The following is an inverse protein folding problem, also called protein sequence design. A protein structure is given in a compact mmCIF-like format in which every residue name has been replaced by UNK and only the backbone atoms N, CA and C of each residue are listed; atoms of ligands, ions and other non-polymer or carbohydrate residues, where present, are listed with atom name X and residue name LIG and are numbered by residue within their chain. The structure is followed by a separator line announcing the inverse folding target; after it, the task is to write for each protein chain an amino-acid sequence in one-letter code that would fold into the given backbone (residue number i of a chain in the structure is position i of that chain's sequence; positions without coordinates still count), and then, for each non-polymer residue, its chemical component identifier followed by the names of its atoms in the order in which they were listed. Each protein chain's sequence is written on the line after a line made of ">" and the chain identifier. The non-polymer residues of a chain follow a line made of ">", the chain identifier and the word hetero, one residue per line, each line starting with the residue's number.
data_IF_520573792946
#
_entry.id   IF_520573792946
#
_cell.length_a   1.000
_cell.length_b   1.000
_cell.length_c   1.000
_cell.angle_alpha   90.00
_cell.angle_beta   90.00
_cell.angle_gamma   90.00
#
_symmetry.space_group_name_H-M   'P 1'
#
loop_
_entity.id
_entity.type
_entity.pdbx_description
1 polymer ?
#
# COMPACT_ATOMS: atom_id res chain seq x y z
N UNK A 1 -9.65 -6.93 -9.40
CA UNK A 1 -8.47 -5.82 -8.64
C UNK A 1 -8.33 -4.88 -9.20
N UNK A 2 -7.59 -4.25 -10.63
CA UNK A 2 -7.81 -3.32 -11.13
C UNK A 2 -8.83 -2.20 -11.09
N UNK A 3 -10.06 -2.76 -11.81
CA UNK A 3 -11.27 -2.66 -11.67
C UNK A 3 -11.66 -1.77 -10.02
N UNK A 4 -11.46 -2.32 -9.06
CA UNK A 4 -11.54 -1.57 -7.96
C UNK A 4 -10.75 -0.21 -7.28
N UNK A 5 -9.47 -0.27 -7.48
CA UNK A 5 -8.78 0.68 -7.60
C UNK A 5 -8.50 1.46 -8.11
N UNK A 6 -9.28 1.45 -9.84
CA UNK A 6 -9.98 2.63 -10.48
C UNK A 6 -10.89 3.01 -9.81
N UNK A 7 -11.68 2.76 -9.23
CA UNK A 7 -13.08 3.44 -8.74
C UNK A 7 -12.60 4.38 -7.01
N UNK A 8 -11.42 4.34 -6.89
CA UNK A 8 -11.22 5.38 -5.79
C UNK A 8 -10.49 5.91 -6.19
N UNK A 9 -10.82 6.81 -7.44
CA UNK A 9 -10.10 8.29 -7.32
C UNK A 9 -8.73 8.48 -7.24
N UNK A 10 -7.72 7.78 -7.71
CA UNK A 10 -6.20 7.77 -7.31
C UNK A 10 -5.59 8.70 -7.89
N UNK A 11 -4.28 9.27 -7.65
CA UNK A 11 -3.87 10.27 -8.15
C UNK A 11 -3.23 9.32 -9.91
N UNK A 12 -3.38 10.30 -10.74
CA UNK A 12 -3.44 9.50 -12.88
C UNK A 12 -1.97 9.40 -12.81
N UNK A 13 -0.60 9.52 -11.90
CA UNK A 13 -0.09 8.67 -12.44
C UNK A 13 0.25 7.11 -11.76
N UNK A 14 -0.25 7.22 -10.68
CA UNK A 14 -0.63 5.99 -10.02
C UNK A 14 -1.73 5.08 -10.56
N UNK A 15 -2.60 5.68 -10.95
CA UNK A 15 -3.42 5.22 -11.96
C UNK A 15 -2.88 4.44 -13.16
N UNK A 16 -1.84 4.92 -13.79
CA UNK A 16 -0.88 4.93 -14.87
C UNK A 16 0.13 3.76 -14.84
N UNK A 17 0.49 3.94 -13.25
CA UNK A 17 1.68 2.33 -13.69
C UNK A 17 0.69 1.14 -13.17
N UNK A 18 -0.68 1.74 -12.39
CA UNK A 18 -1.25 0.41 -12.17
C UNK A 18 -2.03 -0.28 -13.43
N UNK A 19 -2.42 0.79 -14.77
CA UNK A 19 -2.90 0.20 -15.75
C UNK A 19 -2.17 -0.06 -16.56
N UNK A 20 -0.68 0.16 -16.36
CA UNK A 20 0.23 0.00 -17.31
C UNK A 20 0.51 0.58 -18.39
N UNK A 21 -0.45 2.01 -18.24
CA UNK A 21 -0.01 3.25 -19.08
C UNK A 21 1.24 4.15 -19.02
N UNK A 22 1.78 4.14 -18.17
CA UNK A 22 3.12 4.08 -17.56
C UNK A 22 4.10 3.29 -17.00
N UNK A 23 5.32 2.16 -17.91
CA UNK A 23 6.35 1.56 -17.55
C UNK A 23 6.97 1.70 -16.68
N UNK A 24 7.39 0.43 -15.33
CA UNK A 24 8.01 1.01 -14.68
C UNK A 24 9.29 0.72 -14.85
N UNK A 25 10.47 1.31 -14.31
CA UNK A 25 11.77 1.49 -14.98
C UNK A 25 12.56 -0.02 -14.77
N UNK A 26 11.83 -1.14 -13.78
CA UNK A 26 12.54 -1.98 -14.01
C UNK A 26 11.48 -3.47 -13.97
N UNK A 27 11.91 -4.70 -14.54
CA UNK A 27 10.87 -5.73 -14.35
C UNK A 27 10.68 -6.08 -13.00
N UNK A 28 9.43 -6.08 -12.94
CA UNK A 28 8.42 -6.67 -11.65
C UNK A 28 7.16 -7.24 -12.16
N UNK A 29 7.07 -8.29 -11.66
CA UNK A 29 5.53 -8.95 -11.82
C UNK A 29 4.64 -8.31 -11.50
N UNK A 30 3.80 -7.59 -12.19
CA UNK A 30 2.65 -7.16 -11.52
C UNK A 30 2.18 -8.11 -11.24
N UNK A 31 1.39 -8.11 -10.40
CA UNK A 31 0.01 -9.06 -9.77
C UNK A 31 -0.98 -9.33 -10.68
N UNK A 32 -1.30 -9.81 -11.18
CA UNK A 32 -2.55 -10.14 -12.45
C UNK A 32 -3.61 -10.70 -11.26
N UNK A 33 -3.36 -11.46 -10.52
CA UNK A 33 -4.18 -12.12 -9.66
C UNK A 33 -3.65 -11.33 -8.05
N UNK A 34 -5.04 -10.91 -7.10
CA UNK A 34 -4.41 -10.64 -5.55
C UNK A 34 -4.53 -11.38 -4.90
N UNK A 35 -4.49 -13.69 -5.25
CA UNK A 35 -4.14 -14.32 -4.90
C UNK A 35 -2.45 -14.80 -4.92
N UNK A 36 -1.96 -14.12 -4.90
CA UNK A 36 -0.09 -14.10 -5.28
C UNK A 36 0.32 -13.22 -4.01
N UNK A 37 -0.44 -12.52 -3.44
CA UNK A 37 0.01 -12.11 -2.24
C UNK A 37 -0.54 -12.46 -0.82
N UNK A 38 0.42 -13.25 -0.33
CA UNK A 38 0.10 -13.33 1.03
C UNK A 38 -0.89 -13.02 1.98
N UNK A 39 -0.71 -11.53 2.05
CA UNK A 39 -1.33 -10.71 2.87
C UNK A 39 -2.87 -10.52 2.91
N UNK A 40 -3.21 -10.57 3.96
CA UNK A 40 -4.96 -10.67 4.30
C UNK A 40 -5.16 -8.99 4.45
N UNK A 41 -4.85 -8.12 4.94
CA UNK A 41 -5.55 -7.16 5.45
C UNK A 41 -6.59 -6.50 4.52
N UNK A 42 -7.56 -6.20 4.78
CA UNK A 42 -8.17 -5.52 3.73
C UNK A 42 -8.16 -3.70 3.36
N UNK A 43 -7.26 -3.51 4.56
CA UNK A 43 -6.84 -1.70 3.90
C UNK A 43 -5.18 -2.20 2.42
N UNK A 44 -4.59 -3.29 2.65
CA UNK A 44 -4.13 -3.15 1.40
C UNK A 44 -4.21 -3.77 0.04
N UNK A 45 -3.56 -3.46 -0.91
CA UNK A 45 -4.07 -3.71 -2.32
C UNK A 45 -2.58 -3.45 -2.75
N UNK A 46 -2.54 -4.93 -3.06
CA UNK A 46 -1.29 -5.17 -3.88
C UNK A 46 -0.89 -4.72 -5.03
N UNK A 47 -0.08 -4.14 -6.05
CA UNK A 47 0.08 -3.96 -7.32
C UNK A 47 1.42 -4.53 -7.72
N UNK A 48 2.90 -4.53 -7.27
CA UNK A 48 3.75 -5.52 -7.61
C UNK A 48 4.53 -5.96 -6.99
N UNK A 49 5.16 -7.13 -7.42
CA UNK A 49 6.17 -7.77 -7.09
C UNK A 49 6.93 -8.25 -7.29
N UNK A 50 8.16 -8.10 -6.27
CA UNK A 50 9.93 -7.69 -6.66
C UNK A 50 10.13 -9.43 -7.43
N UNK A 51 9.59 -10.50 -7.41
CA UNK A 51 9.93 -12.11 -7.27
C UNK A 51 10.39 -12.38 -6.17
N UNK A 52 10.99 -11.70 -5.07
CA UNK A 52 11.41 -12.54 -4.12
C UNK A 52 10.67 -12.25 -3.08
N UNK A 53 10.72 -11.50 -2.11
CA UNK A 53 10.10 -11.47 -0.53
C UNK A 53 8.98 -10.11 -0.59
N UNK A 54 9.27 -9.50 -1.32
CA UNK A 54 8.48 -8.06 -1.30
C UNK A 54 7.31 -7.96 -2.22
N UNK A 55 6.27 -7.08 -1.56
CA UNK A 55 5.17 -7.04 -2.57
C UNK A 55 4.76 -5.48 -2.23
N UNK A 56 4.81 -4.50 -3.09
CA UNK A 56 4.30 -3.37 -2.83
C UNK A 56 3.16 -3.11 -3.31
N UNK A 57 2.34 -1.81 -2.91
CA UNK A 57 1.09 -1.43 -2.97
C UNK A 57 0.27 -0.58 -2.39
N UNK A 58 -0.97 -0.09 -2.29
CA UNK A 58 -1.34 1.05 -1.45
C UNK A 58 -1.90 0.21 -0.39
N UNK A 59 -2.15 1.10 0.33
CA UNK A 59 -2.64 1.20 1.43
C UNK A 59 -3.64 2.40 1.80
N UNK A 60 -5.25 1.74 2.12
CA UNK A 60 -6.64 2.36 2.48
C UNK A 60 -5.79 3.12 3.95
N UNK A 61 -4.98 3.91 4.42
CA UNK A 61 -5.04 4.49 5.34
C UNK A 61 -6.33 5.25 6.66
N UNK A 62 -7.23 5.72 5.64
CA UNK A 62 -8.21 5.94 6.04
C UNK A 62 -9.49 5.89 5.19
N UNK A 63 -10.41 5.42 5.70
CA UNK A 63 -12.21 5.35 4.79
C UNK A 63 -13.02 6.59 4.86
N UNK A 64 -12.73 7.55 6.04
CA UNK A 64 -13.34 8.61 6.15
C UNK A 64 -12.82 10.06 6.33
N UNK A 65 -12.09 10.99 5.91
CA UNK A 65 -11.86 10.85 4.69
C UNK A 65 -11.66 9.86 4.11
N UNK A 66 -11.63 9.61 2.57
CA UNK A 66 -10.37 8.11 1.94
C UNK A 66 -9.44 9.45 2.01
N UNK A 67 -8.32 8.70 2.26
CA UNK A 67 -6.97 8.32 2.05
C UNK A 67 -5.83 7.72 1.73
N UNK A 68 -4.67 7.90 0.92
CA UNK A 68 -3.65 6.44 0.91
C UNK A 68 -2.67 6.79 1.19
N UNK A 69 -1.59 5.61 1.20
CA UNK A 69 -0.51 5.49 1.81
C UNK A 69 -0.03 4.24 0.79
N UNK A 70 1.43 4.02 0.46
CA UNK A 70 2.08 3.71 -0.04
C UNK A 70 2.84 2.58 0.45
N UNK A 71 2.87 1.00 0.63
CA UNK A 71 3.69 0.52 1.52
C UNK A 71 4.47 -0.27 0.73
N UNK A 72 5.26 -0.91 1.12
CA UNK A 72 5.83 -2.53 1.39
C UNK A 72 5.84 -3.50 1.96
N UNK A 73 5.45 -4.56 1.62
CA UNK A 73 4.50 -5.87 2.28
C UNK A 73 6.02 -6.85 2.11
N UNK A 74 6.60 -7.35 3.73
CA UNK A 74 7.61 -8.08 3.57
C UNK A 74 6.92 -9.55 3.76
N UNK A 75 7.10 -10.35 3.06
CA UNK A 75 6.30 -11.81 3.04
C UNK A 75 6.83 -12.46 4.61
N UNK A 76 8.32 -12.27 4.61
CA UNK A 76 8.52 -13.65 5.86
C UNK A 76 8.27 -13.18 6.87
N UNK A 77 8.21 -11.62 7.07
CA UNK A 77 8.08 -11.07 8.07
C UNK A 77 6.46 -10.78 8.56
N UNK A 78 5.85 -10.76 7.36
CA UNK A 78 3.97 -10.24 7.53
C UNK A 78 4.53 -9.20 8.17
N UNK A 79 4.99 -8.02 7.80
CA UNK A 79 5.14 -6.71 8.24
C UNK A 79 5.04 -6.07 6.74
N UNK A 80 3.89 -4.88 7.35
CA UNK A 80 3.53 -3.72 6.41
C UNK A 80 4.13 -2.25 6.79
N UNK A 81 5.53 -1.99 5.57
CA UNK A 81 6.06 -0.80 6.11
C UNK A 81 5.67 0.58 5.20
N UNK A 82 5.37 1.33 5.76
CA UNK A 82 5.17 2.48 5.05
C UNK A 82 6.24 3.03 4.48
N UNK A 83 6.39 3.52 3.02
CA UNK A 83 6.87 3.57 2.15
C UNK A 83 6.90 5.27 1.60
N UNK A 84 5.62 5.72 1.11
CA UNK A 84 5.72 7.18 1.15
C UNK A 84 4.19 7.35 1.49
N UNK A 85 3.73 8.82 1.63
CA UNK A 85 2.54 9.07 2.34
C UNK A 85 1.76 9.80 0.99
N UNK A 86 2.66 10.41 0.32
CA UNK A 86 2.26 10.99 -1.14
C UNK A 86 2.57 10.22 -2.79
N UNK A 87 1.90 10.50 -3.78
CA UNK A 87 2.03 9.84 -5.25
C UNK A 87 3.53 10.58 -5.40
N UNK A 88 3.70 11.58 -5.45
CA UNK A 88 5.40 12.20 -5.51
C UNK A 88 6.66 11.42 -5.07
N UNK A 89 6.63 10.99 -3.54
CA UNK A 89 7.24 10.66 -3.05
C UNK A 89 7.44 8.92 -3.65
N UNK A 90 6.10 8.29 -3.38
CA UNK A 90 5.87 6.79 -4.27
C UNK A 90 6.73 6.74 -5.53
N UNK A 91 6.66 8.09 -6.34
CA UNK A 91 7.76 7.67 -7.68
C UNK A 91 9.02 7.91 -7.20
N UNK A 92 9.08 8.92 -6.90
CA UNK A 92 10.46 9.14 -6.36
C UNK A 92 11.23 7.70 -5.50
N UNK A 93 10.25 6.96 -4.91
CA UNK A 93 10.82 5.89 -4.12
C UNK A 93 11.06 4.64 -5.51
N UNK A 94 10.18 4.84 -6.19
CA UNK A 94 10.59 3.39 -7.31
C UNK A 94 12.02 4.04 -8.20
N UNK A 95 11.97 5.29 -8.66
CA UNK A 95 12.77 5.36 -8.79
C UNK A 95 14.78 5.00 -8.12
N UNK A 96 14.45 5.80 -7.02
CA UNK A 96 15.35 5.18 -5.74
C UNK A 96 16.19 3.66 -6.38
N UNK A 97 14.35 3.26 -5.62
CA UNK A 97 14.64 1.59 -6.10
C UNK A 97 15.30 1.29 -7.14
N UNK A 98 15.00 1.34 -7.89
CA UNK A 98 14.99 0.89 -9.82
C UNK A 98 16.81 1.36 -9.74
N UNK A 99 17.55 2.72 -9.29
CA UNK A 99 18.60 2.73 -9.28
C UNK A 99 19.45 1.32 -8.53
N UNK A 100 19.05 1.17 -6.86
CA UNK A 100 19.54 0.80 -5.82
C UNK A 100 19.85 -1.01 -6.55
N UNK A 101 18.59 -1.18 -7.56
CA UNK A 101 18.57 -2.82 -8.42
C UNK A 101 19.30 -2.52 -9.33
N UNK A 102 20.58 -1.41 -9.51
CA UNK A 102 20.71 -1.72 -10.88
C UNK A 102 20.61 -1.20 -12.27
N UNK A 103 19.51 -0.79 -12.42
CA UNK A 103 19.06 -0.13 -13.87
C UNK A 103 19.67 1.19 -13.84
N UNK A 104 19.50 1.31 -15.43
CA UNK A 104 20.40 2.79 -16.02
C UNK A 104 18.98 4.11 -15.94
N UNK A 105 20.02 4.91 -16.20
CA UNK A 105 19.58 6.07 -16.54
C UNK A 105 18.72 6.74 -17.52
N UNK A 106 18.64 5.37 -18.75
CA UNK A 106 17.26 5.60 -19.50
C UNK A 106 16.11 5.18 -18.91
N UNK A 107 16.13 4.03 -18.65
CA UNK A 107 14.68 3.89 -18.15
C UNK A 107 14.38 4.70 -17.08
N UNK A 108 15.09 4.83 -15.86
CA UNK A 108 15.22 5.65 -14.89
C UNK A 108 14.24 7.03 -15.12
N UNK A 109 15.03 7.91 -16.27
CA UNK A 109 14.11 8.75 -16.89
C UNK A 109 13.53 8.99 -17.38
N UNK A 110 13.03 7.99 -18.59
CA UNK A 110 11.64 7.47 -19.17
C UNK A 110 10.46 7.61 -18.25
N UNK A 111 10.61 6.91 -16.76
CA UNK A 111 9.54 7.04 -16.46
C UNK A 111 9.73 8.49 -15.34
N UNK A 112 10.24 9.01 -14.82
CA UNK A 112 10.40 10.37 -14.13
C UNK A 112 9.92 10.88 -14.87
N UNK A 113 9.57 11.41 -16.31
CA UNK A 113 8.73 11.78 -17.24
C UNK A 113 7.75 11.38 -17.74
N UNK A 114 7.27 10.31 -17.33
CA UNK A 114 6.03 9.94 -18.00
C UNK A 114 5.06 10.02 -17.06
N UNK A 115 5.93 10.86 -15.34
CA UNK A 115 5.43 10.23 -14.20
C UNK A 115 4.83 11.85 -14.21
N UNK A 116 6.03 12.87 -14.69
CA UNK A 116 5.75 14.59 -14.85
C UNK A 116 6.78 14.57 -13.51
N UNK A 117 7.48 13.67 -13.00
CA UNK A 117 8.16 14.24 -11.42
C UNK A 117 8.92 15.06 -11.31
N UNK A 118 8.71 16.02 -10.67
CA UNK A 118 9.72 17.33 -10.52
C UNK A 118 11.02 17.13 -10.12
N UNK A 119 11.60 15.60 -9.58
CA UNK A 119 13.13 15.13 -9.01
C UNK A 119 13.36 14.53 -10.69
N UNK A 120 14.95 15.26 -10.87
CA UNK A 120 15.94 14.28 -12.01
C UNK A 120 16.76 13.13 -11.52
N UNK A 121 17.14 12.62 -12.30
CA UNK A 121 17.65 11.69 -12.04
C UNK A 121 19.26 11.64 -11.13
N UNK A 122 19.90 12.67 -11.40
CA UNK A 122 21.09 12.78 -11.14
C UNK A 122 20.78 13.32 -9.51
N UNK A 123 19.31 13.71 -8.90
CA UNK A 123 18.81 14.02 -7.93
C UNK A 123 19.11 12.12 -6.93
N UNK A 124 18.02 11.49 -7.84
CA UNK A 124 17.55 10.08 -7.65
C UNK A 124 19.17 9.55 -7.36
N UNK A 125 20.00 9.37 -8.31
CA UNK A 125 21.09 8.96 -8.65
C UNK A 125 22.18 9.27 -6.82
N UNK A 126 22.05 10.73 -6.40
CA UNK A 126 22.67 11.47 -5.31
C UNK A 126 21.79 10.67 -3.99
N UNK A 127 20.61 10.09 -3.66
CA UNK A 127 20.34 9.51 -2.97
C UNK A 127 20.76 7.75 -3.10
N UNK A 128 20.41 7.54 -3.79
CA UNK A 128 20.81 5.72 -3.95
C UNK A 128 22.30 5.79 -3.83
N UNK A 129 23.03 6.25 -4.00
CA UNK A 129 23.99 6.42 -3.84
C UNK A 129 24.79 7.13 -2.79
N UNK A 130 24.17 7.69 -1.85
CA UNK A 130 24.43 8.21 -0.50
C UNK A 130 24.35 7.28 0.70
N UNK A 131 23.71 8.43 1.84
CA UNK A 131 23.08 7.90 3.19
C UNK A 131 21.70 7.36 2.72
N UNK A 132 20.92 7.49 1.77
CA UNK A 132 19.52 7.11 1.62
C UNK A 132 18.33 8.28 2.04
N UNK A 133 19.27 9.37 2.44
CA UNK A 133 17.92 10.67 2.61
C UNK A 133 17.35 10.90 2.32
N UNK A 134 16.50 10.09 1.86
CA UNK A 134 14.89 10.73 1.15
C UNK A 134 14.55 12.10 1.48
N UNK A 135 15.11 12.88 2.78
CA UNK A 135 14.65 14.22 3.13
C UNK A 135 15.11 15.41 2.20
N UNK A 136 16.12 14.80 1.12
CA UNK A 136 17.15 15.67 0.37
C UNK A 136 15.37 15.58 -0.79
N UNK A 137 14.86 14.35 -1.14
CA UNK A 137 13.71 14.41 -2.29
C UNK A 137 12.31 15.07 -1.71
N UNK A 138 12.04 15.32 -0.41
CA UNK A 138 11.16 15.24 0.00
C UNK A 138 11.27 15.55 1.59
N UNK A 139 11.20 17.04 2.10
CA UNK A 139 11.05 17.70 3.22
C UNK A 139 10.18 16.77 3.93
N UNK A 140 10.17 15.85 4.78
CA UNK A 140 9.07 15.51 5.58
C UNK A 140 8.54 16.57 6.87
N UNK A 141 7.41 16.82 6.34
CA UNK A 141 7.25 17.98 7.25
C UNK A 141 6.81 17.52 8.86
N UNK A 142 6.73 16.42 8.85
CA UNK A 142 6.79 15.40 10.84
C UNK A 142 7.65 14.68 11.08
N UNK A 143 8.24 14.18 9.98
CA UNK A 143 9.63 13.17 10.39
C UNK A 143 9.30 12.09 10.57
N UNK A 144 8.12 11.64 9.95
CA UNK A 144 7.26 10.15 10.53
C UNK A 144 8.28 9.29 9.64
N UNK A 145 8.32 9.77 8.04
CA UNK A 145 9.50 8.61 7.42
C UNK A 145 10.96 8.32 7.80
N UNK A 146 11.46 7.53 8.27
CA UNK A 146 12.74 7.25 8.07
C UNK A 146 13.11 5.86 7.52
N UNK A 147 13.17 6.22 5.99
CA UNK A 147 13.81 4.81 5.37
C UNK A 147 14.65 3.79 5.76
N UNK A 148 15.51 4.24 6.85
CA UNK A 148 15.86 2.73 7.90
C UNK A 148 15.19 2.17 8.59
N UNK A 149 13.94 2.80 9.41
CA UNK A 149 13.18 2.31 10.13
C UNK A 149 11.38 2.57 9.92
N UNK A 150 11.28 2.58 8.80
CA UNK A 150 9.74 2.54 7.99
C UNK A 150 9.04 2.35 8.87
N UNK A 151 7.57 3.36 9.57
CA UNK A 151 6.68 2.93 10.17
C UNK A 151 5.88 1.13 10.05
N UNK A 152 5.88 0.44 10.32
CA UNK A 152 4.78 -0.74 10.44
C UNK A 152 3.81 -0.08 10.90
N UNK A 153 2.92 -0.57 9.28
CA UNK A 153 1.27 0.08 9.96
C UNK A 153 0.31 -1.24 10.57
N UNK A 154 0.82 -2.71 10.47
CA UNK A 154 0.21 -3.54 10.77
C UNK A 154 0.68 -4.19 12.08
N UNK A 155 0.97 -3.61 13.08
CA UNK A 155 1.69 -3.71 14.22
C UNK A 155 0.69 -4.89 14.77
N UNK A 156 1.21 -5.98 15.40
CA UNK A 156 0.54 -6.65 16.05
C UNK A 156 -0.48 -6.00 17.68
N UNK A 157 -1.73 -5.88 17.62
CA UNK A 157 -2.23 -6.09 18.82
C UNK A 157 -2.96 -7.09 19.52
N UNK A 158 -2.76 -6.58 21.10
CA UNK A 158 -3.86 -7.66 21.66
C UNK A 158 -4.95 -6.92 22.35
N UNK A 159 -5.65 -7.77 22.24
CA UNK A 159 -7.56 -7.49 22.43
C UNK A 159 -7.88 -7.11 21.26
N UNK A 160 -7.79 -7.32 19.79
CA UNK A 160 -7.60 -6.63 18.95
C UNK A 160 -9.53 -6.58 18.50
N UNK A 161 -9.87 -8.07 18.97
CA UNK A 161 -11.31 -8.09 18.93
C UNK A 161 -12.01 -7.36 19.33
N UNK A 162 -12.14 -7.30 20.20
CA UNK A 162 -12.70 -6.47 22.21
C UNK A 162 -12.57 -5.52 21.50
N UNK A 163 -11.38 -4.33 21.20
CA UNK A 163 -10.91 -3.19 21.05
C UNK A 163 -12.12 -2.76 19.26
N UNK A 164 -12.12 -3.49 18.43
CA UNK A 164 -12.41 -3.29 17.39
C UNK A 164 -14.16 -3.05 17.44
N UNK A 165 -15.22 -4.08 17.81
CA UNK A 165 -16.33 -4.28 18.58
C UNK A 165 -16.84 -3.01 19.75
N UNK A 166 -15.50 -2.89 20.19
CA UNK A 166 -16.15 -1.20 21.17
C UNK A 166 -16.14 -0.06 20.27
N UNK A 167 -15.03 -0.10 19.31
CA UNK A 167 -15.05 1.16 18.31
C UNK A 167 -16.30 0.88 17.36
N UNK A 168 -16.82 0.03 16.58
CA UNK A 168 -17.56 0.00 16.14
C UNK A 168 -19.18 0.16 17.11
N UNK A 169 -19.63 -0.15 18.15
CA UNK A 169 -20.41 0.29 18.99
C UNK A 169 -20.59 1.83 19.28
N UNK A 170 -19.37 2.71 19.18
CA UNK A 170 -19.10 3.45 19.91
C UNK A 170 -19.00 4.30 18.09
N UNK A 171 -19.39 3.59 17.10
CA UNK A 171 -19.51 4.71 15.65
C UNK A 171 -18.18 5.62 15.82
N UNK A 172 -16.90 5.04 16.33
CA UNK A 172 -15.77 5.09 15.69
C UNK A 172 -15.31 4.76 14.25
N UNK A 173 -15.47 5.24 13.02
CA UNK A 173 -15.07 4.56 12.13
C UNK A 173 -13.48 4.54 11.90
N UNK A 174 -12.13 5.50 12.24
CA UNK A 174 -11.26 5.32 12.23
C UNK A 174 -10.58 4.40 13.18
N UNK A 175 -11.00 4.02 14.58
CA UNK A 175 -10.60 3.08 15.48
C UNK A 175 -10.63 2.28 14.95
N UNK A 176 -12.12 2.10 13.85
CA UNK A 176 -12.42 0.54 13.74
C UNK A 176 -12.33 0.07 12.44
N UNK A 177 -11.69 1.16 11.45
CA UNK A 177 -11.08 0.79 10.46
C UNK A 177 -9.39 0.47 10.65
N UNK A 178 -8.87 0.98 11.68
CA UNK A 178 -7.40 0.86 11.92
C UNK A 178 -7.39 -0.67 12.64
N UNK A 179 -8.18 -0.68 13.66
CA UNK A 179 -7.94 -2.23 14.17
C UNK A 179 -8.67 -3.41 13.26
N UNK A 180 -9.34 -3.31 12.49
CA UNK A 180 -9.23 -4.43 11.61
C UNK A 180 -8.17 -4.57 10.39
N UNK A 181 -7.00 -3.60 10.45
CA UNK A 181 -6.31 -3.77 9.69
C UNK A 181 -4.61 -4.14 10.57
N UNK A 182 -4.58 -3.92 11.37
CA UNK A 182 -3.85 -4.81 12.14
C UNK A 182 -3.58 -6.10 12.64
N UNK A 183 -2.17 -6.61 12.57
CA UNK A 183 -1.90 -7.75 12.85
C UNK A 183 -2.56 -8.58 14.20
N UNK A 184 -3.40 -9.68 14.37
CA UNK A 184 -3.79 -10.28 15.72
C UNK A 184 -5.14 -10.68 15.76
N UNK A 185 -5.89 -10.87 14.66
CA UNK A 185 -6.89 -11.55 14.05
C UNK A 185 -6.17 -13.12 13.89
N UNK A 186 -7.16 -14.02 14.22
CA UNK A 186 -6.40 -14.93 15.13
C UNK A 186 -6.51 -15.95 13.56
N UNK A 187 -8.10 -15.79 13.07
CA UNK A 187 -8.12 -16.38 11.92
C UNK A 187 -8.72 -15.59 10.32
N UNK A 188 -8.89 -16.14 9.23
CA UNK A 188 -9.07 -15.38 8.09
C UNK A 188 -11.01 -15.41 8.54
N UNK A 189 -11.91 -15.91 8.53
CA UNK A 189 -13.45 -16.34 9.07
C UNK A 189 -13.32 -15.30 9.94
N UNK A 190 -12.61 -14.88 11.43
CA UNK A 190 -13.18 -13.89 12.13
C UNK A 190 -13.09 -12.76 11.11
N UNK A 191 -12.07 -12.33 10.61
CA UNK A 191 -11.78 -10.95 10.16
C UNK A 191 -12.90 -11.22 8.96
N UNK A 192 -13.30 -11.90 8.02
CA UNK A 192 -14.23 -11.74 7.38
C UNK A 192 -15.76 -10.89 8.12
N UNK A 193 -16.09 -11.91 9.17
CA UNK A 193 -16.82 -11.51 10.37
C UNK A 193 -17.07 -10.27 10.82
N UNK A 194 -15.48 -10.05 11.19
CA UNK A 194 -15.15 -8.17 11.52
C UNK A 194 -15.58 -7.13 10.35
N UNK A 195 -14.68 -7.46 9.08
CA UNK A 195 -15.45 -6.58 8.08
C UNK A 195 -16.56 -6.64 7.48
N UNK A 196 -17.68 -7.44 7.70
CA UNK A 196 -19.24 -7.76 7.40
C UNK A 196 -19.56 -6.81 8.85
N UNK A 197 -19.37 -7.21 9.84
CA UNK A 197 -19.46 -6.03 10.86
C UNK A 197 -19.20 -4.37 10.59
N UNK A 198 -18.11 -4.08 10.28
CA UNK A 198 -17.86 -2.91 9.86
C UNK A 198 -18.86 -2.27 8.82
N UNK A 199 -18.64 -2.73 7.57
CA UNK A 199 -19.61 -2.62 6.46
C UNK A 199 -20.87 -2.18 6.90
N UNK A 200 -21.54 -3.05 7.98
CA UNK A 200 -23.08 -2.61 8.34
C UNK A 200 -22.88 -1.39 9.34
N UNK A 201 -22.52 -1.42 10.27
CA UNK A 201 -22.57 -0.20 10.62
C UNK A 201 -22.27 1.20 10.34
N UNK A 202 -21.30 1.02 9.33
CA UNK A 202 -20.96 2.15 8.18
C UNK A 202 -21.62 2.38 6.81
N UNK A 203 -22.34 2.13 6.72
CA UNK A 203 -22.92 1.55 5.34
C UNK A 203 -22.88 2.95 4.25
N UNK A 204 -22.70 4.04 4.78
CA UNK A 204 -22.48 5.50 3.84
C UNK A 204 -21.15 5.63 3.23
N UNK A 205 -19.81 4.62 3.68
CA UNK A 205 -18.71 4.41 3.10
C UNK A 205 -19.00 4.05 1.69
N UNK A 206 -18.61 4.92 0.97
CA UNK A 206 -18.31 4.28 -0.42
C UNK A 206 -17.55 3.91 -0.89
N UNK A 207 -16.40 3.59 -0.02
CA UNK A 207 -14.93 3.37 -0.79
C UNK A 207 -15.29 1.94 -0.14
N UNK A 208 -15.81 1.60 1.25
CA UNK A 208 -15.30 0.32 1.72
C UNK A 208 -16.28 -0.49 0.75
N UNK A 209 -17.13 -0.40 0.32
CA UNK A 209 -17.85 -1.95 -0.59
C UNK A 209 -17.30 -2.39 -1.83
N UNK A 210 -16.36 -1.52 -2.88
CA UNK A 210 -15.26 -1.75 -3.29
C UNK A 210 -13.94 -2.91 -2.40
N UNK A 211 -13.84 -2.14 -1.64
CA UNK A 211 -12.53 -2.57 -0.74
C UNK A 211 -13.12 -4.58 -0.38
N UNK A 212 -14.02 -4.74 0.71
CA UNK A 212 -14.37 -5.58 0.91
C UNK A 212 -14.74 -6.18 -0.18
N UNK A 213 -15.53 -6.14 -1.42
CA UNK A 213 -15.71 -7.07 -2.92
C UNK A 213 -13.95 -7.60 -3.10
N UNK A 214 -12.91 -6.77 -3.87
CA UNK A 214 -11.40 -6.77 -3.63
C UNK A 214 -10.94 -7.67 -2.65
N UNK A 215 -11.51 -7.53 -1.61
CA UNK A 215 -10.66 -8.33 -0.68
C UNK A 215 -11.27 -10.17 -0.61
N UNK A 216 -12.23 -9.90 -0.49
CA UNK A 216 -12.88 -11.17 -0.50
C UNK A 216 -12.54 -12.11 -1.78
N UNK A 217 -12.76 -11.75 -3.22
CA UNK A 217 -12.06 -12.19 -4.25
C UNK A 217 -10.39 -12.84 -4.05
N UNK A 218 -9.75 -12.01 -3.43
CA UNK A 218 -8.11 -12.05 -2.52
C UNK A 218 -8.07 -13.64 -2.15
N UNK A 219 -9.01 -13.72 -1.31
CA UNK A 219 -9.12 -14.63 -0.31
C UNK A 219 -9.27 -15.95 -0.60
N UNK A 220 -10.68 -15.81 -1.54
CA UNK A 220 -11.06 -17.29 -2.06
C UNK A 220 -10.46 -17.39 -3.00
N UNK A 221 -9.83 -16.81 -4.08
CA UNK A 221 -8.81 -16.94 -4.72
C UNK A 221 -7.67 -17.82 -4.14
N UNK A 222 -7.15 -17.35 -2.56
CA UNK A 222 -6.29 -18.04 -1.76
C UNK A 222 -6.11 -19.28 -1.30
N UNK A 223 -7.91 -19.66 -0.83
CA UNK A 223 -8.36 -21.05 -0.08
C UNK A 223 -8.53 -21.67 -1.04
N UNK A 224 -8.25 -21.65 -2.53
CA UNK A 224 -8.57 -22.67 -3.28
C UNK A 224 -7.19 -23.05 -4.47
N UNK A 225 -6.34 -22.72 -3.54
CA UNK A 225 -4.64 -23.33 -4.07
C UNK A 225 -4.18 -24.30 -2.97
#
# INVERSE_FOLDING_TARGET
>A
MQNSLLQMNLDARISGIITRTIDLPFRFYMLDDPSDADFRHPAFLPIWDNGSNEIFGIWVASVSPLSFAYVRAVREESLIELVATTPEQFIAWIAVYAVDVGESREPVTKFLRACSAQVGFDEIESVSCGDRDFSRLFPYRDGTLNPEHPPCLNEPRENVRELFYSAVREHDVEAAWKLLNVSGWWDIDELKLAFDAFRRAFPNLTAVEPLHKSWLASIDAYLAL
#
